data_IF_452752047430
#
_entry.id   IF_452752047430
#
_cell.length_a   1.000
_cell.length_b   1.000
_cell.length_c   1.000
_cell.angle_alpha   90.00
_cell.angle_beta   90.00
_cell.angle_gamma   90.00
#
_symmetry.space_group_name_H-M   'P 1'
#
loop_
_entity.id
_entity.type
_entity.pdbx_description
1 polymer ?
#
# COMPACT_ATOMS: atom_id res chain seq x y z
N UNK A 1 38.61 -2.46 -39.92
CA UNK A 1 37.48 -3.71 -38.76
C UNK A 1 37.23 -2.82 -37.61
N UNK A 2 35.64 -2.66 -38.01
CA UNK A 2 35.02 -2.22 -36.92
C UNK A 2 33.87 -3.55 -36.46
N UNK A 3 33.69 -3.49 -35.05
CA UNK A 3 33.07 -4.52 -34.79
C UNK A 3 31.49 -3.97 -34.54
N UNK A 4 30.43 -4.19 -35.20
CA UNK A 4 28.85 -4.24 -35.26
C UNK A 4 28.91 -3.42 -33.99
N UNK A 5 27.81 -2.78 -33.58
CA UNK A 5 27.36 -2.72 -32.11
C UNK A 5 25.76 -3.66 -32.41
N UNK A 6 25.23 -4.84 -31.99
CA UNK A 6 24.49 -5.24 -31.60
C UNK A 6 23.47 -4.45 -30.82
N UNK A 7 22.41 -3.68 -31.04
CA UNK A 7 21.37 -3.03 -30.53
C UNK A 7 20.55 -4.14 -30.19
N UNK A 8 20.67 -4.63 -29.17
CA UNK A 8 19.18 -5.70 -28.37
C UNK A 8 18.26 -4.70 -28.01
N UNK A 9 17.36 -4.52 -29.51
CA UNK A 9 16.00 -4.20 -29.31
C UNK A 9 14.97 -5.35 -28.63
N UNK A 10 14.61 -5.20 -27.44
CA UNK A 10 13.95 -6.01 -26.67
C UNK A 10 12.19 -5.72 -27.33
N UNK A 11 12.47 -6.04 -28.43
CA UNK A 11 10.79 -5.73 -29.05
C UNK A 11 9.53 -6.13 -28.21
N UNK A 12 8.66 -5.27 -27.61
CA UNK A 12 7.68 -5.56 -26.87
C UNK A 12 6.59 -6.26 -27.71
N UNK A 13 7.17 -8.11 -27.79
CA UNK A 13 6.08 -8.93 -28.14
C UNK A 13 4.84 -9.01 -27.35
N UNK A 14 4.03 -8.81 -27.85
CA UNK A 14 2.59 -8.86 -27.52
C UNK A 14 2.12 -10.38 -27.13
N UNK A 15 1.67 -10.49 -25.12
CA UNK A 15 1.94 -11.74 -24.88
C UNK A 15 1.08 -12.55 -25.62
N UNK A 16 1.36 -13.80 -26.12
CA UNK A 16 0.67 -14.90 -26.86
C UNK A 16 -0.30 -14.96 -25.52
N UNK A 17 -1.67 -14.86 -25.65
CA UNK A 17 -2.81 -15.64 -25.17
C UNK A 17 -3.00 -17.41 -25.36
N UNK A 18 -2.59 -17.66 -24.15
CA UNK A 18 -2.92 -19.28 -23.79
C UNK A 18 -4.36 -19.54 -23.94
N UNK A 19 -5.49 -18.82 -23.66
CA UNK A 19 -6.85 -19.38 -23.67
C UNK A 19 -7.46 -18.36 -25.44
N UNK A 20 -8.04 -19.48 -26.35
CA UNK A 20 -8.46 -18.44 -27.49
C UNK A 20 -9.94 -17.55 -26.87
N UNK A 21 -10.56 -17.85 -26.20
CA UNK A 21 -11.89 -16.70 -25.68
C UNK A 21 -11.15 -16.82 -24.12
N UNK A 22 -12.42 -15.15 -24.16
CA UNK A 22 -12.54 -15.24 -22.64
C UNK A 22 -13.75 -16.26 -21.74
N UNK A 23 -14.28 -16.79 -22.04
CA UNK A 23 -14.97 -17.88 -21.41
C UNK A 23 -14.12 -19.28 -20.83
N UNK A 24 -13.05 -19.70 -21.76
CA UNK A 24 -12.03 -20.56 -21.41
C UNK A 24 -11.08 -20.08 -20.53
N UNK A 25 -10.88 -18.93 -20.73
CA UNK A 25 -10.25 -18.55 -19.02
C UNK A 25 -10.71 -18.73 -18.06
N UNK A 26 -11.43 -17.66 -18.13
CA UNK A 26 -12.88 -17.61 -16.73
C UNK A 26 -12.62 -18.77 -16.07
N UNK A 27 -13.55 -20.28 -16.88
CA UNK A 27 -13.59 -21.65 -16.77
C UNK A 27 -11.99 -21.66 -16.02
N UNK A 28 -11.36 -22.10 -16.79
CA UNK A 28 -9.84 -22.00 -15.85
C UNK A 28 -9.87 -21.21 -15.02
N UNK A 29 -9.63 -19.99 -14.68
CA UNK A 29 -9.29 -19.34 -12.85
C UNK A 29 -10.26 -19.38 -12.72
N UNK A 30 -11.84 -19.66 -12.38
CA UNK A 30 -12.82 -20.46 -11.36
C UNK A 30 -11.94 -21.36 -11.18
N UNK A 31 -11.69 -22.88 -11.84
CA UNK A 31 -10.93 -23.91 -11.22
C UNK A 31 -10.04 -23.73 -10.49
N UNK A 32 -8.86 -22.80 -11.10
CA UNK A 32 -7.95 -23.01 -10.18
C UNK A 32 -8.16 -21.78 -8.97
N UNK A 33 -9.13 -20.76 -8.96
CA UNK A 33 -9.58 -20.52 -7.31
C UNK A 33 -9.93 -21.45 -6.55
N UNK A 34 -10.61 -21.93 -7.13
CA UNK A 34 -11.71 -23.29 -6.43
C UNK A 34 -10.57 -24.39 -5.71
N UNK A 35 -9.68 -24.65 -6.43
CA UNK A 35 -8.44 -25.46 -6.05
C UNK A 35 -7.62 -25.09 -4.75
N UNK A 36 -7.67 -23.60 -4.92
CA UNK A 36 -6.65 -23.01 -3.64
C UNK A 36 -7.72 -22.58 -2.39
N UNK A 37 -9.15 -22.60 -2.56
CA UNK A 37 -10.10 -22.88 -1.44
C UNK A 37 -9.43 -23.80 -0.22
N UNK A 38 -8.84 -24.87 -0.38
CA UNK A 38 -8.53 -25.82 0.23
C UNK A 38 -7.19 -25.47 0.99
N UNK A 39 -6.29 -24.48 0.89
CA UNK A 39 -5.33 -23.69 1.50
C UNK A 39 -5.50 -23.00 2.94
N UNK A 40 -6.86 -22.55 3.25
CA UNK A 40 -7.09 -22.02 3.95
C UNK A 40 -7.34 -19.87 3.66
N UNK A 41 -7.48 -20.11 2.29
CA UNK A 41 -7.55 -18.17 1.46
C UNK A 41 -8.23 -18.37 0.95
N UNK A 42 -9.60 -17.43 1.84
CA UNK A 42 -10.51 -16.63 1.32
C UNK A 42 -10.89 -16.60 -0.19
N UNK A 43 -11.63 -17.30 -1.21
CA UNK A 43 -11.44 -16.70 -2.90
C UNK A 43 -12.16 -15.69 -3.04
N UNK A 44 -12.34 -14.71 -2.12
CA UNK A 44 -12.50 -13.19 -1.95
C UNK A 44 -11.32 -12.68 -1.99
N UNK A 45 -10.63 -12.76 -1.08
CA UNK A 45 -9.53 -12.19 -0.63
C UNK A 45 -8.44 -12.49 -2.20
N UNK A 46 -8.50 -13.64 -2.90
CA UNK A 46 -7.62 -13.86 -4.05
C UNK A 46 -8.41 -12.88 -5.14
N UNK A 47 -9.38 -13.19 -5.18
CA UNK A 47 -9.93 -12.67 -6.69
C UNK A 47 -9.63 -10.62 -6.17
N UNK A 48 -9.62 -10.27 -4.99
CA UNK A 48 -9.03 -8.78 -5.16
C UNK A 48 -7.99 -8.61 -5.49
N UNK A 49 -6.69 -9.51 -4.83
CA UNK A 49 -5.49 -9.11 -5.12
C UNK A 49 -4.91 -10.10 -6.69
N UNK A 50 -6.16 -10.19 -7.27
CA UNK A 50 -6.07 -10.53 -9.03
C UNK A 50 -6.26 -8.96 -9.72
N UNK A 51 -7.31 -8.19 -8.82
CA UNK A 51 -7.55 -7.14 -9.11
C UNK A 51 -6.98 -6.11 -9.38
N UNK A 52 -6.34 -6.36 -7.91
CA UNK A 52 -5.06 -4.84 -7.95
C UNK A 52 -3.93 -5.25 -8.89
N UNK A 53 -3.80 -6.44 -9.03
CA UNK A 53 -2.70 -6.71 -9.80
C UNK A 53 -2.83 -5.88 -11.70
N UNK A 54 -3.96 -6.48 -12.32
CA UNK A 54 -4.41 -5.51 -13.25
C UNK A 54 -4.52 -4.49 -13.16
N UNK A 55 -5.04 -3.52 -12.04
CA UNK A 55 -4.90 -2.25 -11.67
C UNK A 55 -4.13 -1.51 -12.14
N UNK A 56 -2.92 -2.20 -11.44
CA UNK A 56 -1.16 -2.02 -11.12
C UNK A 56 -0.77 -2.12 -12.50
N UNK A 57 -0.94 -3.30 -12.98
CA UNK A 57 -0.32 -3.21 -14.25
C UNK A 57 -0.39 -2.02 -15.29
N UNK A 58 -1.88 -1.84 -14.99
CA UNK A 58 -2.44 -1.00 -16.28
C UNK A 58 -1.76 0.54 -16.00
N UNK A 59 -1.80 1.14 -14.68
CA UNK A 59 -1.23 2.02 -13.91
C UNK A 59 0.29 2.04 -14.32
N UNK A 60 1.17 1.12 -13.81
CA UNK A 60 2.97 1.00 -14.77
C UNK A 60 2.72 1.03 -16.30
N UNK A 61 1.94 0.83 -16.73
CA UNK A 61 2.11 0.60 -18.07
C UNK A 61 1.78 2.15 -18.76
N UNK A 62 1.37 2.87 -18.34
CA UNK A 62 0.92 4.47 -18.41
C UNK A 62 2.18 5.63 -18.08
N UNK A 63 2.42 5.35 -16.45
CA UNK A 63 3.21 6.26 -15.98
C UNK A 63 3.14 5.74 -14.79
N UNK A 64 4.92 4.67 -14.84
CA UNK A 64 5.58 4.25 -14.03
C UNK A 64 5.89 5.20 -12.98
N UNK A 65 6.31 6.47 -13.00
CA UNK A 65 7.49 7.50 -12.02
C UNK A 65 6.59 8.34 -11.71
N UNK A 66 4.95 8.17 -11.92
CA UNK A 66 3.90 9.57 -11.64
C UNK A 66 3.68 9.19 -9.84
N UNK A 67 4.15 7.74 -9.43
CA UNK A 67 3.04 7.47 -8.13
C UNK A 67 3.85 6.27 -7.57
N UNK A 68 3.81 5.94 -6.44
CA UNK A 68 4.18 4.92 -4.88
C UNK A 68 2.92 4.14 -4.56
N UNK A 69 3.06 2.84 -5.19
CA UNK A 69 1.96 1.80 -3.59
C UNK A 69 2.65 1.92 -2.79
N UNK A 70 1.56 2.22 -2.04
CA UNK A 70 1.39 2.18 -0.15
C UNK A 70 0.27 1.71 0.35
N UNK A 71 0.64 1.85 1.66
CA UNK A 71 -0.82 1.10 2.27
C UNK A 71 -1.04 -0.58 2.37
N UNK A 72 -2.03 -0.91 2.38
CA UNK A 72 -2.26 -2.34 3.09
C UNK A 72 -1.79 -3.32 1.78
N UNK A 73 -2.22 -2.85 0.39
CA UNK A 73 -1.39 -3.70 -0.85
C UNK A 73 0.08 -3.82 -0.85
N UNK A 74 0.49 -2.64 -0.46
CA UNK A 74 1.84 -2.50 -0.42
C UNK A 74 2.61 -3.44 0.72
N UNK A 75 1.86 -3.72 1.75
CA UNK A 75 1.95 -4.62 3.20
C UNK A 75 1.98 -6.46 2.44
N UNK A 76 1.03 -6.36 1.57
CA UNK A 76 0.57 -7.68 1.07
C UNK A 76 1.73 -8.36 0.05
N UNK A 77 2.14 -7.24 -0.63
CA UNK A 77 3.13 -7.71 -1.56
C UNK A 77 4.90 -7.98 -0.93
N UNK A 78 4.80 -7.42 0.27
CA UNK A 78 6.41 -6.95 0.73
C UNK A 78 6.46 -7.97 1.79
N UNK A 79 4.88 -8.87 2.62
CA UNK A 79 5.18 -9.45 3.46
C UNK A 79 4.73 -10.81 3.41
N UNK A 80 5.04 -11.93 3.86
CA UNK A 80 4.41 -13.71 3.57
C UNK A 80 2.89 -13.43 3.79
N UNK A 81 2.85 -12.52 5.15
CA UNK A 81 1.50 -12.69 6.04
C UNK A 81 1.08 -11.47 6.40
N UNK A 82 0.03 -10.53 5.65
CA UNK A 82 -1.01 -9.73 5.95
C UNK A 82 -1.94 -9.67 5.96
N UNK A 83 -2.76 -8.49 6.67
CA UNK A 83 -4.09 -8.67 6.91
C UNK A 83 -4.32 -8.40 5.81
N UNK A 84 -6.19 -9.09 5.20
CA UNK A 84 -6.77 -8.57 3.86
C UNK A 84 -7.14 -6.98 3.81
N UNK A 85 -6.70 -6.91 2.89
CA UNK A 85 -7.07 -5.25 2.55
C UNK A 85 -8.22 -5.12 1.06
N UNK A 86 -8.71 -3.86 1.69
CA UNK A 86 -10.03 -3.69 0.15
C UNK A 86 -9.72 -2.69 -0.94
N UNK A 87 -8.62 -1.78 -0.71
CA UNK A 87 -8.53 -0.70 -1.14
C UNK A 87 -6.97 -0.27 -1.71
N UNK A 88 -6.26 0.44 -2.99
CA UNK A 88 -5.32 0.42 -3.48
C UNK A 88 -5.40 1.73 -3.10
N UNK A 89 -3.87 1.87 -2.30
CA UNK A 89 -3.52 3.11 -1.53
C UNK A 89 -1.77 3.27 -2.32
N UNK A 90 -2.18 4.84 -3.10
CA UNK A 90 -0.90 5.47 -4.01
C UNK A 90 -0.84 6.73 -3.07
N UNK A 91 0.58 7.06 -3.42
CA UNK A 91 1.46 8.40 -3.43
C UNK A 91 1.78 8.91 -4.76
N UNK A 92 0.60 10.30 -4.87
CA UNK A 92 0.98 10.83 -6.29
C UNK A 92 2.20 11.89 -6.00
N UNK A 93 3.02 11.74 -7.20
CA UNK A 93 4.04 13.11 -7.49
C UNK A 93 3.85 14.16 -8.12
N UNK A 94 2.41 14.07 -9.07
CA UNK A 94 2.12 14.78 -9.76
C UNK A 94 0.68 14.94 -9.39
N UNK A 95 0.09 16.08 -9.72
CA UNK A 95 -1.45 16.99 -9.51
C UNK A 95 -2.31 16.06 -10.18
N UNK A 96 -3.15 16.25 -9.03
CA UNK A 96 -4.43 15.96 -9.01
C UNK A 96 -5.09 15.53 -10.49
N UNK A 97 -5.01 16.74 -11.75
CA UNK A 97 -5.77 16.32 -12.80
C UNK A 97 -4.55 14.91 -13.72
N UNK A 98 -3.38 15.33 -13.41
CA UNK A 98 -2.77 14.61 -14.27
C UNK A 98 -2.76 13.16 -13.56
N UNK A 99 -3.21 12.95 -12.52
CA UNK A 99 -3.42 11.59 -12.01
C UNK A 99 -5.14 10.94 -12.19
N UNK A 100 -6.07 12.01 -12.96
CA UNK A 100 -7.26 11.33 -13.62
C UNK A 100 -6.78 11.00 -14.80
N UNK A 101 -6.07 12.02 -15.78
CA UNK A 101 -5.56 11.37 -17.42
C UNK A 101 -5.03 10.31 -16.59
N UNK A 102 -3.99 9.66 -15.83
CA UNK A 102 -3.49 8.52 -15.83
C UNK A 102 -4.25 7.31 -15.50
N UNK A 103 -5.32 7.65 -14.37
CA UNK A 103 -6.40 6.38 -14.47
C UNK A 103 -6.90 6.24 -15.96
N UNK A 104 -7.77 7.45 -16.39
CA UNK A 104 -8.60 7.29 -17.85
C UNK A 104 -7.78 6.68 -18.82
N UNK A 105 -6.10 7.04 -18.95
CA UNK A 105 -5.72 5.91 -19.57
C UNK A 105 -5.26 4.81 -19.43
N UNK A 106 -4.94 4.60 -18.24
CA UNK A 106 -4.87 3.08 -17.91
C UNK A 106 -6.08 2.25 -17.99
N UNK A 107 -6.95 2.83 -17.65
CA UNK A 107 -8.57 2.03 -18.26
C UNK A 107 -9.09 1.65 -19.20
N UNK A 108 -8.18 2.81 -20.40
CA UNK A 108 -8.41 2.38 -22.04
C UNK A 108 -7.08 1.23 -22.40
N UNK A 109 -6.27 1.21 -21.39
CA UNK A 109 -4.94 0.22 -22.11
C UNK A 109 -5.34 -0.91 -22.01
N UNK A 110 -5.25 -1.79 -23.36
CA UNK A 110 -5.31 -3.22 -23.35
C UNK A 110 -4.15 -4.30 -23.16
N UNK A 111 -3.57 -5.03 -22.20
CA UNK A 111 -2.94 -5.67 -21.93
C UNK A 111 -3.17 -7.34 -22.07
N UNK A 112 -3.83 -7.26 -23.12
CA UNK A 112 -4.23 -8.61 -23.40
C UNK A 112 -4.52 -9.57 -22.69
N UNK A 113 -4.59 -9.34 -21.64
CA UNK A 113 -4.59 -10.38 -19.79
C UNK A 113 -6.04 -10.40 -19.79
N UNK A 114 -7.26 -10.64 -20.80
CA UNK A 114 -8.93 -11.17 -20.79
C UNK A 114 -9.14 -10.13 -19.80
N UNK A 115 -8.82 -8.92 -19.12
CA UNK A 115 -9.21 -7.64 -18.11
C UNK A 115 -9.42 -6.34 -18.60
N UNK A 116 -10.47 -5.84 -18.62
CA UNK A 116 -10.76 -4.37 -19.16
C UNK A 116 -11.18 -3.66 -17.46
N UNK A 117 -10.86 -2.32 -17.80
CA UNK A 117 -11.40 -1.85 -16.69
C UNK A 117 -11.98 -0.69 -17.01
N UNK A 118 -12.72 -0.09 -15.86
CA UNK A 118 -13.82 0.64 -15.72
C UNK A 118 -13.76 1.72 -14.39
N UNK A 119 -13.57 2.79 -14.93
CA UNK A 119 -13.35 4.39 -14.04
C UNK A 119 -15.06 4.17 -13.71
N UNK A 120 -15.13 4.56 -12.16
CA UNK A 120 -16.30 4.84 -11.54
C UNK A 120 -16.90 6.38 -11.16
N UNK A 121 -17.14 6.72 -10.29
CA UNK A 121 -17.37 8.25 -10.02
C UNK A 121 -16.26 8.36 -8.33
N UNK A 122 -16.16 9.82 -8.71
CA UNK A 122 -14.95 9.73 -7.63
C UNK A 122 -15.74 10.54 -6.89
N UNK A 123 -14.98 10.28 -5.46
CA UNK A 123 -15.81 11.06 -4.35
C UNK A 123 -14.30 11.86 -3.71
N UNK A 124 -15.09 13.61 -3.32
CA UNK A 124 -14.04 14.09 -2.58
C UNK A 124 -13.58 13.64 -0.99
N UNK A 125 -11.93 14.16 -0.91
CA UNK A 125 -12.07 13.82 0.58
C UNK A 125 -12.89 14.40 1.74
N UNK A 126 -12.73 13.42 2.78
CA UNK A 126 -13.74 13.85 4.04
C UNK A 126 -12.99 14.60 4.67
N UNK A 127 -13.38 16.09 5.32
CA UNK A 127 -12.43 16.75 6.06
C UNK A 127 -10.65 16.81 6.20
N UNK A 128 -10.14 17.46 5.23
CA UNK A 128 -8.75 18.51 4.94
C UNK A 128 -7.55 16.97 4.47
N UNK A 129 -8.24 16.17 4.44
CA UNK A 129 -6.63 15.00 3.77
C UNK A 129 -7.15 15.36 2.52
N UNK A 130 -5.94 15.56 1.53
CA UNK A 130 -5.78 15.61 -0.32
C UNK A 130 -5.82 14.08 -0.41
N UNK A 131 -6.80 13.50 0.34
CA UNK A 131 -6.69 12.09 -0.76
C UNK A 131 -7.89 12.29 -1.41
N UNK A 132 -8.06 11.48 -2.83
CA UNK A 132 -8.93 11.38 -3.56
C UNK A 132 -9.45 10.02 -3.66
N UNK A 133 -10.53 9.64 -3.69
CA UNK A 133 -10.74 8.10 -3.77
C UNK A 133 -11.69 8.14 -4.98
N UNK A 134 -11.10 6.85 -6.21
CA UNK A 134 -11.99 6.15 -7.21
C UNK A 134 -12.36 5.19 -7.35
N UNK A 135 -14.00 4.84 -7.70
CA UNK A 135 -14.39 3.65 -7.71
C UNK A 135 -13.51 3.24 -9.29
N UNK A 136 -13.34 1.96 -9.26
CA UNK A 136 -12.55 1.25 -10.80
C UNK A 136 -12.71 0.21 -10.28
N UNK A 137 -13.81 -0.46 -11.31
CA UNK A 137 -14.37 -1.61 -11.40
C UNK A 137 -13.67 -2.98 -12.91
N UNK A 138 -13.40 -4.08 -12.34
CA UNK A 138 -12.32 -4.98 -12.96
C UNK A 138 -13.24 -5.67 -13.41
N UNK A 139 -13.36 -5.67 -14.89
CA UNK A 139 -14.22 -6.92 -15.88
C UNK A 139 -13.45 -7.70 -16.53
N UNK A 140 -13.84 -8.78 -17.11
CA UNK A 140 -13.52 -9.30 -18.18
C UNK A 140 -13.79 -8.64 -19.27
N UNK A 141 -12.77 -9.03 -20.71
CA UNK A 141 -13.19 -8.41 -21.67
C UNK A 141 -14.67 -8.34 -22.48
N UNK A 142 -15.17 -9.61 -21.82
CA UNK A 142 -17.07 -9.44 -22.35
C UNK A 142 -17.14 -8.79 -21.47
N UNK A 143 -17.16 -7.85 -20.76
CA UNK A 143 -18.84 -6.75 -19.86
C UNK A 143 -18.97 -7.07 -18.48
N UNK A 144 -18.31 -8.49 -18.18
CA UNK A 144 -18.79 -8.82 -17.26
C UNK A 144 -17.84 -8.58 -16.05
N UNK A 145 -18.59 -8.00 -14.85
CA UNK A 145 -17.52 -7.26 -13.76
C UNK A 145 -16.70 -8.61 -13.18
N UNK A 146 -15.81 -8.64 -12.93
CA UNK A 146 -14.56 -9.66 -12.20
C UNK A 146 -14.88 -8.97 -10.76
N UNK A 147 -14.24 -7.74 -10.37
CA UNK A 147 -14.54 -7.32 -9.13
C UNK A 147 -14.46 -6.17 -8.52
N UNK A 148 -15.08 -5.00 -7.93
CA UNK A 148 -14.94 -3.94 -7.63
C UNK A 148 -13.80 -3.28 -6.65
N UNK A 149 -13.68 -2.51 -6.72
CA UNK A 149 -11.72 -1.95 -6.19
C UNK A 149 -12.11 -0.35 -5.88
N UNK A 150 -11.34 0.20 -4.86
CA UNK A 150 -11.76 1.53 -4.63
C UNK A 150 -9.81 2.19 -4.75
N UNK A 151 -9.54 3.23 -5.42
CA UNK A 151 -8.25 3.40 -5.12
C UNK A 151 -8.15 4.68 -5.12
N UNK A 152 -7.43 4.95 -3.20
CA UNK A 152 -7.53 5.93 -2.75
C UNK A 152 -6.03 7.03 -2.86
N UNK A 153 -5.92 8.29 -3.89
CA UNK A 153 -4.96 9.04 -3.90
C UNK A 153 -4.54 9.99 -3.34
N UNK A 154 -3.11 10.37 -2.28
CA UNK A 154 -2.74 10.96 -1.44
C UNK A 154 -1.85 11.60 -2.54
N UNK A 155 -2.07 12.66 -2.17
CA UNK A 155 -1.29 14.10 -3.24
C UNK A 155 -0.07 14.72 -2.76
N UNK A 156 -0.42 14.89 -1.27
CA UNK A 156 -0.01 15.80 -0.25
C UNK A 156 1.67 15.02 0.56
N UNK A 157 1.66 13.46 0.23
CA UNK A 157 2.28 12.66 0.56
C UNK A 157 3.54 12.85 0.39
N UNK A 158 4.54 12.87 1.28
CA UNK A 158 6.20 13.00 1.34
C UNK A 158 6.10 11.68 0.33
N UNK A 159 7.68 11.43 -0.69
CA UNK A 159 7.99 10.61 -0.84
C UNK A 159 9.83 10.74 -0.01
N UNK A 160 10.14 9.99 0.68
CA UNK A 160 11.19 9.52 1.72
C UNK A 160 11.87 8.19 1.28
N UNK A 161 13.05 8.18 1.50
CA UNK A 161 14.01 7.11 0.88
C UNK A 161 14.37 6.42 -0.27
N UNK A 162 14.67 5.52 -0.44
CA UNK A 162 14.15 4.89 -2.04
C UNK A 162 13.28 4.25 -1.78
N UNK A 163 12.40 4.25 -3.16
CA UNK A 163 11.19 3.43 -3.53
C UNK A 163 11.94 1.89 -3.74
N UNK A 164 10.97 0.76 -2.92
CA UNK A 164 11.43 -0.26 -3.19
C UNK A 164 10.45 -1.04 -4.05
N UNK A 165 11.11 -2.02 -4.97
CA UNK A 165 10.02 -2.60 -6.09
C UNK A 165 9.28 -3.82 -5.56
N UNK A 166 8.49 -3.95 -5.32
CA UNK A 166 7.79 -4.82 -5.37
C UNK A 166 6.54 -5.85 -6.44
N UNK A 167 6.76 -7.17 -6.16
CA UNK A 167 5.80 -7.61 -7.29
C UNK A 167 4.79 -8.39 -6.77
N UNK A 168 3.45 -8.30 -7.49
CA UNK A 168 2.09 -8.69 -6.85
C UNK A 168 2.24 -10.90 -6.95
N UNK A 169 1.49 -11.24 -6.30
CA UNK A 169 1.51 -12.73 -6.23
C UNK A 169 1.49 -13.35 -7.64
N UNK A 170 1.85 -14.44 -8.00
CA UNK A 170 2.44 -15.00 -9.45
C UNK A 170 0.77 -15.95 -9.80
N UNK A 171 -0.14 -15.17 -9.57
CA UNK A 171 -1.56 -15.97 -9.49
C UNK A 171 -2.38 -16.13 -11.19
N UNK A 172 -1.84 -15.67 -11.72
CA UNK A 172 -2.20 -15.66 -13.20
C UNK A 172 -1.06 -16.33 -14.36
N UNK A 173 -0.01 -17.08 -13.79
CA UNK A 173 0.71 -17.58 -13.92
C UNK A 173 0.36 -18.57 -15.29
N UNK A 174 -0.45 -19.24 -14.91
CA UNK A 174 -1.54 -20.53 -15.74
C UNK A 174 -1.89 -19.97 -17.02
N UNK A 175 -1.98 -18.94 -17.03
CA UNK A 175 -2.32 -18.55 -18.34
C UNK A 175 -1.04 -17.52 -19.16
N UNK A 176 0.20 -17.79 -18.71
CA UNK A 176 0.84 -17.23 -19.13
C UNK A 176 1.16 -15.37 -18.46
N UNK A 177 0.23 -14.79 -18.14
CA UNK A 177 0.28 -13.79 -17.89
C UNK A 177 1.28 -12.89 -16.31
N UNK A 178 1.79 -12.34 -16.69
CA UNK A 178 3.31 -11.90 -15.53
C UNK A 178 2.35 -10.94 -14.41
N UNK A 179 2.71 -11.25 -13.13
CA UNK A 179 2.47 -10.16 -12.08
C UNK A 179 3.54 -9.14 -12.24
N UNK A 180 2.82 -7.79 -12.02
CA UNK A 180 2.82 -6.43 -12.13
C UNK A 180 4.03 -6.37 -10.80
N UNK A 181 5.10 -5.53 -11.23
CA UNK A 181 6.41 -5.07 -10.44
C UNK A 181 6.04 -3.46 -9.92
N UNK A 182 6.08 -3.13 -9.06
CA UNK A 182 5.32 -2.00 -8.66
C UNK A 182 6.53 -1.21 -7.90
N UNK A 183 6.64 0.03 -8.20
CA UNK A 183 7.43 0.84 -6.76
C UNK A 183 6.72 1.22 -5.63
N UNK A 184 7.12 1.09 -4.71
CA UNK A 184 6.23 0.94 -3.60
C UNK A 184 7.38 2.38 -2.33
N UNK A 185 6.44 3.02 -1.60
CA UNK A 185 7.38 3.75 -0.52
C UNK A 185 7.84 2.70 0.47
N UNK A 186 9.32 2.91 1.07
CA UNK A 186 10.30 2.39 1.63
C UNK A 186 9.18 2.10 2.71
N UNK A 187 9.98 0.67 3.74
CA UNK A 187 9.59 0.24 4.49
C UNK A 187 9.06 0.68 5.86
N UNK A 188 10.79 1.60 5.79
CA UNK A 188 10.66 2.62 7.26
C UNK A 188 9.53 4.30 6.94
N UNK A 189 9.78 4.50 5.55
CA UNK A 189 8.86 5.57 5.51
C UNK A 189 6.70 4.68 5.99
N UNK A 190 6.82 3.54 5.67
CA UNK A 190 5.36 2.80 5.77
C UNK A 190 5.14 3.13 7.34
N UNK A 191 6.11 2.28 8.12
CA UNK A 191 6.10 1.97 9.41
C UNK A 191 5.59 3.81 9.68
N UNK A 192 6.27 4.45 9.70
CA UNK A 192 6.51 5.85 10.32
C UNK A 192 4.84 6.71 9.82
N UNK A 193 4.14 6.22 8.75
CA UNK A 193 3.10 6.84 8.21
C UNK A 193 1.59 6.20 9.09
N UNK A 194 1.86 5.02 9.40
CA UNK A 194 1.24 4.14 10.38
C UNK A 194 1.47 4.55 12.03
N UNK A 195 2.51 4.74 12.40
CA UNK A 195 2.85 5.74 13.96
C UNK A 195 2.21 6.83 13.79
N UNK A 196 2.32 7.59 12.89
CA UNK A 196 1.71 8.91 12.78
C UNK A 196 0.36 8.76 12.72
N UNK A 197 -0.33 7.91 11.83
CA UNK A 197 -1.77 7.71 11.44
C UNK A 197 -2.72 7.37 13.01
N UNK A 198 -1.64 6.43 14.11
CA UNK A 198 -2.21 5.71 15.13
C UNK A 198 -2.04 6.89 15.89
N UNK A 199 -0.94 7.99 16.49
CA UNK A 199 -1.08 9.08 17.59
C UNK A 199 -1.67 10.23 16.96
N UNK A 200 -2.06 10.31 16.11
CA UNK A 200 -2.93 11.39 15.72
C UNK A 200 -4.15 11.27 16.33
N UNK A 201 -4.55 12.44 17.11
CA UNK A 201 -5.95 12.98 17.41
C UNK A 201 -7.04 13.23 16.20
N UNK A 202 -8.37 12.80 16.89
CA UNK A 202 -9.08 12.90 15.50
C UNK A 202 -10.37 13.43 16.49
N UNK A 203 -10.39 14.92 16.65
CA UNK A 203 -10.79 16.01 17.44
C UNK A 203 -11.29 14.53 18.95
N UNK A 204 -12.04 14.63 19.03
CA UNK A 204 -12.85 14.47 20.42
C UNK A 204 -13.58 12.79 20.42
N UNK A 205 -13.19 12.26 18.85
CA UNK A 205 -13.94 10.64 18.66
C UNK A 205 -12.54 9.56 19.14
N UNK A 206 -12.65 8.87 19.68
CA UNK A 206 -11.99 7.67 19.42
C UNK A 206 -11.10 7.32 18.92
N UNK A 207 -10.02 6.80 18.25
CA UNK A 207 -9.10 6.43 17.44
C UNK A 207 -9.90 5.22 16.68
N UNK A 208 -10.11 4.72 15.62
CA UNK A 208 -10.45 3.70 14.82
C UNK A 208 -8.90 2.52 14.38
N UNK A 209 -7.74 3.71 14.47
CA UNK A 209 -6.64 3.04 13.39
C UNK A 209 -6.64 1.30 14.29
N UNK A 210 -6.94 0.60 15.08
CA UNK A 210 -6.62 -0.44 15.54
C UNK A 210 -5.67 -1.30 14.10
N UNK A 211 -6.18 -1.20 12.21
CA UNK A 211 -5.92 -1.62 11.85
C UNK A 211 -4.21 -1.53 11.63
N UNK A 212 -3.99 0.26 12.15
CA UNK A 212 -2.28 0.60 11.67
C UNK A 212 -1.63 -0.03 12.91
N UNK A 213 -2.24 -0.76 14.31
CA UNK A 213 -1.71 -1.68 15.05
C UNK A 213 -0.48 -2.69 14.47
N UNK A 214 -2.29 -3.58 14.20
CA UNK A 214 -1.82 -4.57 13.13
C UNK A 214 -0.52 -4.55 12.20
N UNK A 215 -0.55 -3.77 11.69
CA UNK A 215 0.45 -3.51 10.33
C UNK A 215 1.71 -3.00 10.87
N UNK A 216 1.50 -2.29 11.98
CA UNK A 216 2.92 -1.90 12.76
C UNK A 216 3.69 -3.29 13.23
N UNK A 217 2.74 -4.57 14.07
CA UNK A 217 2.95 -5.43 14.43
C UNK A 217 3.38 -6.30 13.57
N UNK A 218 3.49 -6.71 12.32
CA UNK A 218 3.59 -7.50 11.27
C UNK A 218 5.10 -6.80 10.64
N UNK A 219 4.98 -5.68 10.36
CA UNK A 219 5.98 -4.92 9.88
C UNK A 219 7.31 -5.30 10.33
N UNK A 220 7.34 -4.88 12.07
CA UNK A 220 8.04 -5.06 13.26
C UNK A 220 8.59 -6.71 13.49
N UNK A 221 7.80 -7.35 13.18
CA UNK A 221 7.87 -8.78 13.39
C UNK A 221 8.82 -9.25 12.04
N UNK A 222 8.50 -8.88 10.77
CA UNK A 222 8.76 -9.92 9.68
C UNK A 222 10.05 -8.99 9.55
N UNK A 223 10.59 -7.63 9.67
CA UNK A 223 11.49 -7.02 9.32
C UNK A 223 12.91 -6.40 10.60
N UNK A 224 13.60 -6.18 10.34
CA UNK A 224 14.62 -4.68 11.02
C UNK A 224 14.73 -3.70 10.90
N UNK A 225 14.39 -2.90 11.13
CA UNK A 225 14.75 -1.28 10.54
C UNK A 225 15.72 -0.79 11.73
N UNK A 226 16.94 -0.12 11.10
CA UNK A 226 18.06 0.46 11.57
C UNK A 226 17.39 1.51 12.61
N UNK A 227 17.46 1.99 13.73
CA UNK A 227 17.08 2.93 14.79
C UNK A 227 17.62 4.57 13.80
N UNK A 228 18.27 4.78 13.43
CA UNK A 228 18.91 5.53 12.86
C UNK A 228 18.02 6.66 11.76
N UNK A 229 17.66 5.49 10.87
CA UNK A 229 17.29 5.37 9.69
C UNK A 229 15.42 5.96 10.52
N UNK A 230 14.93 5.00 10.66
CA UNK A 230 13.16 5.32 11.69
C UNK A 230 13.92 6.18 12.13
N UNK A 231 14.67 7.39 12.73
CA UNK A 231 14.31 8.17 13.94
C UNK A 231 14.32 9.45 12.69
N UNK A 232 15.17 9.68 11.65
CA UNK A 232 15.20 10.25 10.63
C UNK A 232 13.92 10.68 9.86
N UNK A 233 13.32 9.19 9.33
CA UNK A 233 11.92 9.48 9.00
C UNK A 233 10.75 9.57 9.73
N UNK A 234 11.05 9.18 10.59
CA UNK A 234 9.61 10.23 11.79
C UNK A 234 9.81 11.09 11.92
N UNK A 235 11.06 11.77 12.10
CA UNK A 235 11.16 13.59 12.05
C UNK A 235 10.45 14.19 10.48
N UNK A 236 10.73 13.09 9.53
CA UNK A 236 11.04 13.72 8.43
C UNK A 236 8.75 13.93 7.81
N UNK A 237 8.49 12.78 8.12
CA UNK A 237 6.68 12.19 8.08
C UNK A 237 6.15 13.47 8.82
N UNK A 238 6.44 13.52 9.94
CA UNK A 238 5.69 14.00 11.14
C UNK A 238 5.75 15.80 11.01
N UNK A 239 7.24 16.11 10.37
CA UNK A 239 7.48 17.49 9.79
C UNK A 239 6.47 18.10 8.95
N UNK A 240 6.48 16.84 7.85
CA UNK A 240 5.67 16.97 6.47
C UNK A 240 4.36 16.98 6.86
N UNK A 241 3.59 16.00 7.37
CA UNK A 241 2.43 16.38 7.60
C UNK A 241 1.58 17.31 8.71
N UNK A 242 2.86 17.77 9.35
CA UNK A 242 2.20 19.01 10.43
C UNK A 242 1.30 19.19 11.36
N UNK A 243 0.55 18.23 12.08
CA UNK A 243 -0.46 17.85 12.57
C UNK A 243 -0.52 17.48 14.12
N UNK A 244 0.81 17.18 14.62
CA UNK A 244 1.71 16.79 15.78
C UNK A 244 3.05 16.72 16.01
N UNK A 245 3.56 16.87 16.78
CA UNK A 245 5.07 16.43 17.00
C UNK A 245 4.93 14.94 17.26
N UNK A 246 6.01 14.54 16.98
CA UNK A 246 6.59 12.92 17.44
C UNK A 246 6.66 12.82 19.03
N UNK A 247 5.81 12.13 19.30
CA UNK A 247 6.02 11.42 20.95
C UNK A 247 7.07 10.72 21.47
N UNK A 248 7.45 11.22 22.51
CA UNK A 248 8.29 10.67 23.01
C UNK A 248 8.43 8.87 23.44
N UNK A 249 6.96 8.22 23.24
CA UNK A 249 6.22 6.87 23.25
C UNK A 249 5.06 6.78 22.63
N UNK A 250 4.76 5.69 22.01
CA UNK A 250 3.62 5.34 22.04
C UNK A 250 2.50 5.13 22.39
N UNK A 251 1.46 5.94 22.42
CA UNK A 251 0.17 6.09 23.78
C UNK A 251 -0.31 4.67 23.10
N UNK A 252 -0.94 4.05 24.61
CA UNK A 252 -1.85 2.82 24.83
C UNK A 252 -2.74 2.92 24.18
N UNK A 253 -3.19 1.72 23.58
CA UNK A 253 -4.44 2.13 22.82
C UNK A 253 -5.17 1.87 23.44
N UNK A 254 -6.89 2.46 22.70
CA UNK A 254 -7.80 2.65 23.06
C UNK A 254 -8.59 1.54 23.43
N UNK A 255 -9.18 1.35 25.03
CA UNK A 255 -9.89 -0.09 25.47
C UNK A 255 -11.22 -0.50 24.23
N UNK A 256 -11.70 0.03 23.77
CA UNK A 256 -12.90 -0.40 22.46
C UNK A 256 -11.78 -1.21 21.50
N UNK A 257 -10.42 -1.00 21.51
CA UNK A 257 -9.55 -2.25 20.78
C UNK A 257 -9.65 -3.75 21.14
N UNK A 258 -9.61 -4.16 22.10
CA UNK A 258 -9.46 -5.16 23.12
C UNK A 258 -10.41 -6.53 22.23
N UNK A 259 -11.35 -5.97 21.82
CA UNK A 259 -12.78 -6.68 21.10
C UNK A 259 -12.13 -6.68 19.46
N UNK A 260 -12.00 -5.23 19.20
CA UNK A 260 -11.75 -5.63 17.58
C UNK A 260 -10.00 -6.37 16.96
N UNK A 261 -9.11 -5.85 17.76
CA UNK A 261 -8.24 -6.53 17.54
C UNK A 261 -7.69 -7.82 17.21
N UNK A 262 -8.54 -8.85 18.13
CA UNK A 262 -8.25 -10.10 18.19
C UNK A 262 -8.45 -10.75 16.38
N UNK A 263 -9.89 -10.54 15.68
CA UNK A 263 -10.09 -10.52 14.97
C UNK A 263 -9.45 -9.82 13.42
N UNK A 264 -8.59 -9.56 13.77
CA UNK A 264 -7.43 -8.35 12.67
C UNK A 264 -6.06 -9.40 12.95
N UNK A 265 -5.72 -9.94 13.96
CA UNK A 265 -4.73 -10.57 14.07
C UNK A 265 -4.45 -11.96 13.66
N UNK A 266 -6.37 -12.66 13.71
CA UNK A 266 -6.12 -14.23 13.86
C UNK A 266 -5.47 -14.52 12.42
N UNK A 267 -4.35 -15.90 12.52
CA UNK A 267 -3.75 -16.63 11.77
C UNK A 267 -2.74 -15.75 11.59
N UNK A 268 -2.33 -14.13 11.96
CA UNK A 268 -1.27 -13.39 11.85
C UNK A 268 -0.15 -13.97 12.77
N UNK A 269 0.90 -14.00 12.36
CA UNK A 269 2.50 -14.21 13.32
C UNK A 269 2.95 -13.30 14.26
N UNK A 270 1.85 -12.30 14.79
CA UNK A 270 1.95 -11.36 15.70
C UNK A 270 1.57 -11.54 16.92
N UNK A 271 1.32 -10.47 17.95
CA UNK A 271 0.73 -10.85 19.34
C UNK A 271 -0.64 -10.52 19.14
N UNK A 272 -1.57 -11.62 19.56
CA UNK A 272 -3.02 -11.81 19.28
C UNK A 272 -3.88 -10.86 20.45
N UNK A 273 -3.40 -9.97 21.24
CA UNK A 273 -4.32 -9.04 21.96
C UNK A 273 -3.63 -7.63 21.30
N UNK A 274 -4.59 -6.65 22.03
CA UNK A 274 -4.00 -5.01 21.79
C UNK A 274 -3.02 -4.74 21.96
N UNK A 275 -2.76 -5.26 24.06
CA UNK A 275 -2.20 -4.97 24.73
C UNK A 275 -1.07 -5.35 24.41
N UNK A 276 -0.78 -6.62 24.15
CA UNK A 276 0.33 -7.14 24.06
C UNK A 276 1.30 -6.83 22.54
N UNK A 277 0.02 -6.48 21.53
CA UNK A 277 0.38 -5.88 20.13
C UNK A 277 1.08 -4.52 20.38
N UNK A 278 0.49 -3.78 21.06
CA UNK A 278 1.01 -2.60 21.71
C UNK A 278 2.50 -2.14 22.37
N UNK A 279 2.57 -3.64 23.54
CA UNK A 279 4.12 -3.49 23.92
C UNK A 279 5.05 -4.06 23.16
N UNK A 280 4.82 -4.48 22.61
CA UNK A 280 5.80 -5.32 21.13
C UNK A 280 6.25 -3.75 20.88
N UNK A 281 4.86 -3.45 19.86
CA UNK A 281 5.74 -2.11 19.10
C UNK A 281 6.00 -1.34 19.94
N UNK A 282 5.67 -0.46 20.96
CA UNK A 282 6.16 0.30 21.64
C UNK A 282 7.84 -0.01 22.08
N UNK A 283 8.03 -1.34 22.40
CA UNK A 283 9.29 -1.49 22.90
C UNK A 283 10.28 -1.56 21.69
N UNK A 284 9.92 -1.93 20.49
CA UNK A 284 10.54 -2.29 19.17
C UNK A 284 10.80 -0.06 18.10
N UNK A 285 9.71 0.57 18.60
CA UNK A 285 10.23 2.04 18.32
C UNK A 285 10.83 3.08 19.79
N UNK A 286 11.33 2.13 20.73
CA UNK A 286 11.55 3.45 22.24
C UNK A 286 12.43 4.20 21.76
N UNK A 287 13.82 3.11 20.79
CA UNK A 287 14.83 4.10 20.77
C UNK A 287 15.02 4.95 19.58
N UNK A 288 14.10 5.09 18.37
CA UNK A 288 13.81 6.12 17.42
C UNK A 288 12.57 7.31 17.88
N UNK A 289 11.59 6.75 18.83
CA UNK A 289 10.77 8.05 18.97
C UNK A 289 11.43 9.20 20.57
N UNK A 290 12.33 8.16 21.20
CA UNK A 290 13.26 9.04 22.09
C UNK A 290 14.14 10.19 21.53
N UNK A 291 14.61 9.27 20.69
CA UNK A 291 15.71 10.13 20.09
C UNK A 291 15.01 11.40 18.72
N UNK A 292 13.58 10.47 18.34
CA UNK A 292 13.10 11.98 17.23
C UNK A 292 12.70 12.97 18.05
N UNK A 293 11.81 12.64 18.99
CA UNK A 293 11.42 13.86 20.10
C UNK A 293 12.00 14.46 20.65
N UNK A 294 13.19 14.29 21.18
CA UNK A 294 14.35 14.91 21.66
C UNK A 294 15.01 16.37 21.33
N UNK A 295 14.83 16.03 19.72
CA UNK A 295 15.47 16.82 19.41
C UNK A 295 14.70 18.09 18.93
N UNK A 296 13.17 18.20 18.73
CA UNK A 296 12.15 19.67 18.93
C UNK A 296 12.38 20.04 19.94
N UNK A 297 12.57 19.83 21.34
CA UNK A 297 12.59 20.36 22.25
C UNK A 297 14.17 21.58 22.05
N UNK A 298 14.97 21.45 21.41
CA UNK A 298 16.19 22.30 21.53
C UNK A 298 16.30 22.94 20.89
N UNK A 299 15.44 23.25 19.84
CA UNK A 299 15.11 24.74 19.02
C UNK A 299 14.32 26.14 19.34
N UNK A 300 13.72 25.80 20.87
CA UNK A 300 13.00 26.83 21.30
C UNK A 300 14.00 27.94 22.37
N UNK A 301 14.92 27.64 22.82
CA UNK A 301 15.91 27.57 23.39
C UNK A 301 16.64 28.72 23.41
N UNK A 302 17.17 29.62 21.96
CA UNK A 302 17.83 30.78 21.98
C UNK A 302 17.35 32.04 21.64
N UNK A 303 16.38 32.13 21.70
CA UNK A 303 15.97 34.23 22.19
C UNK A 303 16.65 34.39 23.44
N UNK A 304 17.56 34.62 23.22
CA UNK A 304 18.42 35.76 23.78
C UNK A 304 17.32 36.80 23.99
N UNK A 305 16.97 37.77 25.20
CA UNK A 305 17.04 39.19 25.16
C UNK A 305 18.00 40.00 24.86
N UNK A 306 17.41 40.49 24.25
CA UNK A 306 18.06 42.22 23.57
C UNK A 306 18.35 43.16 24.69
N UNK A 307 19.07 43.17 25.17
CA UNK A 307 19.59 44.74 26.31
C UNK A 307 19.28 45.56 25.24
#
# INVERSE_FOLDING_TARGET
>A
MTPSGDSNTDGDATPIRRYATVQAFEAALKAKLTARVSEHRDVQNIRKHLAFDRVLARLIHVAPDAWLLKGGVALEYRLEFARATTDIDISARVGLQQMIDTLEAAAAVQLNDYFALRLGERSKPVDGVETYRFKVAVLYENGRIFEDLTVDIGLADPWLGQPQALTAPALLSFAGIKPATVRAISLEQHLTEKVHAYTKRYGNRESNRVKDLVDMALMLSGSRIGDDVLTQTLREVFSARGTHEVPAALPPPPASWRAAYPHLADGLPIPQTSDEAHRFVAHELAAALGSASSSSAGAESTERPRA
#
